data_IF_962027873831
#
_entry.id   IF_962027873831
#
_cell.length_a   1.000
_cell.length_b   1.000
_cell.length_c   1.000
_cell.angle_alpha   90.00
_cell.angle_beta   90.00
_cell.angle_gamma   90.00
#
_symmetry.space_group_name_H-M   'P 1'
#
loop_
_entity.id
_entity.type
_entity.pdbx_description
1 polymer ?
#
# COMPACT_ATOMS: atom_id res chain seq x y z
N UNK A 1 19.08 -5.56 -5.65
CA UNK A 1 18.61 -5.89 -4.37
C UNK A 1 19.08 -5.37 -2.82
N UNK A 2 20.64 -5.14 -3.08
CA UNK A 2 20.96 -4.42 -1.46
C UNK A 2 20.32 -3.37 -1.39
N UNK A 3 20.05 -2.17 -2.16
CA UNK A 3 19.25 -0.69 -1.95
C UNK A 3 17.98 -0.97 -1.29
N UNK A 4 17.59 -2.10 -0.96
CA UNK A 4 16.08 -2.35 -0.30
C UNK A 4 16.23 -2.77 1.06
N UNK A 5 15.38 -1.61 1.92
CA UNK A 5 14.96 -2.22 3.17
C UNK A 5 13.59 -2.51 3.30
N UNK A 6 13.33 -3.58 3.72
CA UNK A 6 11.96 -3.62 4.39
C UNK A 6 11.56 -3.79 6.24
N UNK A 7 10.77 -3.32 6.39
CA UNK A 7 10.45 -3.00 8.02
C UNK A 7 9.19 -3.19 8.06
N UNK A 8 8.43 -4.03 9.31
CA UNK A 8 7.13 -4.18 9.41
C UNK A 8 6.89 -4.48 11.03
N UNK A 9 6.28 -3.35 10.94
CA UNK A 9 5.79 -2.74 13.01
C UNK A 9 5.98 -4.36 13.37
N UNK A 10 5.23 -4.84 14.50
CA UNK A 10 4.90 -5.93 15.26
C UNK A 10 3.33 -6.00 15.32
N UNK A 11 2.57 -6.72 15.73
CA UNK A 11 1.00 -7.15 15.61
C UNK A 11 0.58 -6.24 17.12
N UNK A 12 0.04 -4.58 16.21
CA UNK A 12 -0.20 -3.78 17.13
C UNK A 12 -1.92 -3.31 17.06
N UNK A 13 -2.03 -3.14 18.55
CA UNK A 13 -3.12 -3.65 18.84
C UNK A 13 -4.43 -2.50 18.40
N UNK A 14 -4.19 -0.93 18.08
CA UNK A 14 -4.32 -0.14 17.51
C UNK A 14 -3.52 0.68 16.85
N UNK A 15 -4.17 1.99 15.64
CA UNK A 15 -3.63 2.80 14.93
C UNK A 15 -2.35 3.69 15.80
N UNK A 16 -2.55 3.81 17.08
CA UNK A 16 -1.40 4.88 17.89
C UNK A 16 -0.12 4.02 18.12
N UNK A 17 -0.39 2.69 18.86
CA UNK A 17 0.31 1.90 18.32
C UNK A 17 1.46 1.65 17.22
N UNK A 18 0.74 1.60 16.16
CA UNK A 18 1.41 1.25 14.87
C UNK A 18 2.06 2.45 14.26
N UNK A 19 1.44 3.82 14.89
CA UNK A 19 2.36 5.17 14.78
C UNK A 19 3.26 5.19 15.12
N UNK A 20 3.22 4.73 16.43
CA UNK A 20 4.58 5.12 17.48
C UNK A 20 5.80 4.16 16.92
N UNK A 21 5.51 2.58 17.00
CA UNK A 21 6.36 1.76 16.03
C UNK A 21 6.66 2.22 14.45
N UNK A 22 6.35 2.50 14.11
CA UNK A 22 6.55 3.09 12.85
C UNK A 22 7.65 4.26 12.29
N UNK A 23 6.72 5.15 13.52
CA UNK A 23 7.87 6.37 13.78
C UNK A 23 9.31 5.24 13.94
N UNK A 24 9.13 5.04 15.05
CA UNK A 24 10.74 4.53 15.99
C UNK A 24 11.30 3.62 14.76
N UNK A 25 10.81 3.18 14.14
CA UNK A 25 11.71 2.26 12.96
C UNK A 25 11.71 3.00 11.97
N UNK A 26 11.53 4.06 11.28
CA UNK A 26 11.93 5.21 10.35
C UNK A 26 12.78 6.39 10.69
N UNK A 27 12.55 6.63 11.83
CA UNK A 27 14.00 7.25 12.60
C UNK A 27 15.24 6.30 13.14
N UNK A 28 15.19 5.26 13.20
CA UNK A 28 16.42 4.31 13.10
C UNK A 28 16.94 4.02 12.15
N UNK A 29 15.89 3.18 10.80
CA UNK A 29 16.76 3.24 9.82
C UNK A 29 17.08 4.69 8.75
N UNK A 30 16.29 5.73 9.41
CA UNK A 30 17.04 7.22 9.03
C UNK A 30 18.75 7.58 9.41
N UNK A 31 18.42 7.02 10.89
CA UNK A 31 20.12 7.56 11.60
C UNK A 31 20.87 6.69 11.31
N UNK A 32 20.75 5.14 11.17
CA UNK A 32 21.75 4.32 10.64
C UNK A 32 21.95 4.18 9.10
N UNK A 33 21.30 4.72 8.34
CA UNK A 33 21.89 5.48 7.22
C UNK A 33 22.53 6.50 7.22
N UNK A 34 22.58 7.24 7.81
CA UNK A 34 23.02 7.94 7.90
C UNK A 34 24.28 8.32 8.45
N UNK A 35 24.72 7.73 9.43
CA UNK A 35 25.63 6.56 9.86
C UNK A 35 26.67 6.14 8.86
N UNK A 36 26.32 5.48 7.79
CA UNK A 36 27.03 4.70 6.82
C UNK A 36 26.93 5.77 5.97
N UNK A 37 26.96 6.87 5.79
CA UNK A 37 26.95 7.94 4.90
C UNK A 37 26.00 7.63 3.50
N UNK A 38 24.36 7.37 3.91
CA UNK A 38 23.58 6.83 3.02
C UNK A 38 22.48 7.51 3.41
N UNK A 39 21.25 7.56 2.97
CA UNK A 39 19.83 8.62 2.77
C UNK A 39 19.18 7.34 2.52
N UNK A 40 17.83 7.36 3.22
CA UNK A 40 16.54 7.11 3.02
C UNK A 40 15.31 7.73 2.16
N UNK A 41 14.99 6.76 1.25
CA UNK A 41 14.12 7.60 0.16
C UNK A 41 12.62 6.45 0.25
N UNK A 42 11.81 7.36 0.63
CA UNK A 42 10.54 6.36 0.60
C UNK A 42 9.66 6.68 -1.09
N UNK A 43 9.95 5.64 -2.07
CA UNK A 43 8.99 6.24 -2.98
C UNK A 43 8.93 4.88 -3.69
N UNK A 44 8.04 4.26 -4.52
CA UNK A 44 7.19 3.45 -5.25
C UNK A 44 8.22 2.55 -6.24
N UNK A 45 8.46 3.65 -6.63
CA UNK A 45 9.88 3.42 -8.09
C UNK A 45 10.91 4.71 -7.77
N UNK A 46 11.97 4.37 -7.43
CA UNK A 46 13.08 5.43 -8.03
C UNK A 46 12.92 6.01 -9.54
N UNK A 47 13.48 7.20 -9.47
CA UNK A 47 12.83 8.37 -10.26
C UNK A 47 13.85 7.95 -11.51
N UNK A 48 15.04 7.26 -11.42
CA UNK A 48 15.88 7.50 -12.74
C UNK A 48 17.15 6.14 -12.46
N UNK A 49 17.19 5.21 -11.13
CA UNK A 49 17.47 3.67 -11.01
C UNK A 49 17.58 3.01 -11.97
N UNK A 50 18.63 2.21 -12.69
CA UNK A 50 18.72 1.20 -13.54
C UNK A 50 18.28 0.05 -12.56
N UNK A 51 17.36 -0.57 -13.22
CA UNK A 51 17.30 -1.87 -12.02
C UNK A 51 18.43 -3.10 -12.70
N UNK A 52 18.58 -3.06 -13.69
CA UNK A 52 19.93 -4.00 -14.42
C UNK A 52 21.14 -3.40 -14.14
N UNK A 53 21.40 -2.79 -13.18
CA UNK A 53 22.64 -2.42 -12.79
C UNK A 53 22.58 -2.46 -11.25
N UNK A 54 21.77 -3.13 -10.75
CA UNK A 54 21.73 -3.09 -9.32
C UNK A 54 22.21 -4.69 -8.96
N UNK A 55 23.01 -4.70 -7.59
CA UNK A 55 23.40 -5.94 -7.37
C UNK A 55 22.58 -6.93 -6.72
N UNK A 56 22.26 -7.74 -6.80
CA UNK A 56 21.61 -8.73 -6.72
C UNK A 56 21.83 -9.95 -5.46
N UNK A 57 21.49 -9.27 -3.50
CA UNK A 57 22.17 -10.29 -2.48
C UNK A 57 21.78 -11.84 -2.98
N UNK A 58 23.16 -12.59 -3.00
CA UNK A 58 22.80 -13.96 -2.80
C UNK A 58 21.83 -14.51 -1.57
N UNK A 59 20.34 -14.73 -1.99
CA UNK A 59 19.37 -15.47 -1.16
C UNK A 59 18.85 -16.62 -2.36
N UNK A 60 19.17 -17.64 -1.63
CA UNK A 60 18.52 -18.84 -2.52
C UNK A 60 16.93 -18.61 -2.67
N UNK A 61 16.35 -18.38 -1.69
CA UNK A 61 14.50 -17.79 -2.38
C UNK A 61 14.72 -16.82 -3.44
N UNK A 62 15.69 -16.28 -3.57
CA UNK A 62 15.89 -14.90 -5.08
C UNK A 62 16.00 -15.50 -6.14
N UNK A 63 17.20 -16.18 -6.03
CA UNK A 63 17.67 -17.17 -7.00
C UNK A 63 17.23 -18.16 -7.69
N UNK A 64 15.49 -18.60 -6.77
CA UNK A 64 14.77 -19.56 -7.86
C UNK A 64 13.60 -18.80 -8.21
N UNK A 65 13.85 -17.69 -7.51
CA UNK A 65 12.40 -16.36 -8.46
C UNK A 65 13.00 -16.10 -9.78
N UNK A 66 14.18 -15.71 -9.90
CA UNK A 66 14.80 -15.34 -10.95
C UNK A 66 14.90 -16.11 -12.26
N UNK A 67 14.70 -17.61 -11.61
CA UNK A 67 14.94 -18.60 -12.55
C UNK A 67 13.54 -19.12 -12.75
N UNK A 68 12.72 -19.19 -12.04
CA UNK A 68 11.17 -19.04 -12.64
C UNK A 68 10.46 -17.73 -13.21
N UNK A 69 11.25 -16.70 -13.53
CA UNK A 69 10.31 -15.52 -13.84
C UNK A 69 11.43 -14.92 -14.48
N UNK A 70 12.15 -14.97 -14.42
CA UNK A 70 13.62 -14.18 -15.67
C UNK A 70 13.90 -12.96 -15.82
N UNK A 71 13.72 -12.33 -16.54
CA UNK A 71 13.71 -10.81 -16.84
C UNK A 71 12.53 -10.12 -15.93
N UNK A 72 11.14 -10.56 -15.41
CA UNK A 72 10.31 -10.24 -14.83
C UNK A 72 10.65 -10.24 -13.31
N UNK A 73 11.60 -10.93 -13.06
CA UNK A 73 11.86 -10.49 -11.45
C UNK A 73 12.81 -9.62 -11.32
N UNK A 74 13.85 -9.62 -12.12
CA UNK A 74 15.28 -8.70 -12.13
C UNK A 74 14.54 -7.50 -12.55
N UNK A 75 13.68 -7.04 -13.15
CA UNK A 75 12.51 -5.53 -12.86
C UNK A 75 12.10 -5.19 -11.86
N UNK A 76 11.81 -6.17 -11.19
CA UNK A 76 10.97 -5.67 -9.95
C UNK A 76 11.40 -5.25 -8.40
N UNK A 77 12.45 -3.94 -8.75
CA UNK A 77 12.58 -2.85 -8.24
C UNK A 77 11.79 -2.02 -7.65
N UNK A 78 10.70 -2.18 -7.10
CA UNK A 78 9.07 -1.67 -6.52
C UNK A 78 9.14 -1.51 -4.77
N UNK A 79 8.54 -0.73 -4.79
CA UNK A 79 8.24 -0.79 -3.37
C UNK A 79 6.82 -0.06 -2.67
N UNK A 80 6.11 -0.67 -2.07
CA UNK A 80 4.67 -0.84 -1.72
C UNK A 80 4.75 -0.88 -0.21
N UNK A 81 3.17 -0.07 0.13
CA UNK A 81 2.96 -0.65 1.69
C UNK A 81 2.13 -1.68 1.99
N UNK A 82 2.55 -2.76 2.61
CA UNK A 82 1.47 -3.91 3.16
C UNK A 82 0.36 -3.74 4.43
N UNK A 83 -0.92 -4.00 4.45
CA UNK A 83 -1.02 -3.32 5.74
C UNK A 83 -2.41 -4.56 5.79
N UNK A 84 -2.31 -5.36 7.30
CA UNK A 84 -2.35 -5.93 7.48
C UNK A 84 -3.33 -6.19 8.87
N UNK A 85 -4.87 -6.36 8.50
CA UNK A 85 -5.27 -6.44 8.91
C UNK A 85 -6.62 -7.65 10.10
N UNK A 86 -5.93 -8.32 10.88
CA UNK A 86 -6.21 -9.45 12.12
C UNK A 86 -7.96 -9.49 11.53
N UNK A 87 -8.13 -10.47 11.25
CA UNK A 87 -9.67 -11.38 11.13
C UNK A 87 -10.36 -12.31 11.85
N UNK A 88 -10.90 -12.69 12.45
CA UNK A 88 -11.42 -14.25 13.82
C UNK A 88 -11.51 -15.34 13.21
N UNK A 89 -11.33 -15.33 11.84
CA UNK A 89 -11.35 -17.05 11.35
C UNK A 89 -11.61 -16.69 9.62
N UNK A 90 -11.37 -17.72 8.64
CA UNK A 90 -10.76 -17.74 7.46
C UNK A 90 -12.33 -17.47 6.89
N UNK A 91 -13.37 -17.74 7.43
CA UNK A 91 -14.47 -17.85 6.28
C UNK A 91 -14.81 -16.13 6.10
N UNK A 92 -14.78 -15.29 7.23
CA UNK A 92 -14.89 -13.78 7.50
C UNK A 92 -13.47 -13.38 6.27
N UNK A 93 -12.41 -13.98 6.67
CA UNK A 93 -11.56 -13.23 5.42
C UNK A 93 -11.74 -13.24 4.00
N UNK A 94 -12.68 -14.16 3.67
CA UNK A 94 -12.78 -14.09 2.80
C UNK A 94 -14.24 -12.92 1.97
N UNK A 95 -15.24 -13.30 2.82
CA UNK A 95 -15.95 -12.37 3.26
C UNK A 95 -15.62 -10.93 2.98
N UNK A 96 -14.76 -10.46 3.73
CA UNK A 96 -14.02 -8.86 4.28
C UNK A 96 -13.62 -8.72 2.78
N UNK A 97 -12.76 -9.67 2.32
CA UNK A 97 -11.77 -9.58 1.40
C UNK A 97 -12.53 -9.27 -0.31
N UNK A 98 -13.81 -9.98 0.03
CA UNK A 98 -14.37 -9.94 -1.50
C UNK A 98 -15.21 -8.53 -1.58
N UNK A 99 -15.24 -7.99 -0.37
CA UNK A 99 -16.06 -6.49 -0.86
C UNK A 99 -15.17 -5.15 -0.69
N UNK A 100 -14.31 -5.51 0.43
CA UNK A 100 -12.82 -4.39 -0.14
C UNK A 100 -12.12 -4.34 -0.64
N UNK A 101 -12.32 -5.47 -2.22
CA UNK A 101 -11.41 -5.05 -3.64
C UNK A 101 -12.56 -3.91 -4.33
N UNK A 102 -13.62 -3.53 -3.86
CA UNK A 102 -14.12 -2.18 -4.02
C UNK A 102 -13.46 -0.96 -4.28
N UNK A 103 -12.68 -0.68 -2.94
CA UNK A 103 -11.89 0.35 -2.17
C UNK A 103 -10.51 0.30 -2.94
N UNK A 104 -9.58 -0.69 -2.84
CA UNK A 104 -8.47 -0.87 -3.48
C UNK A 104 -8.20 0.39 -4.64
N UNK A 105 -8.66 0.62 -5.61
CA UNK A 105 -8.15 2.06 -6.65
C UNK A 105 -8.74 3.07 -5.66
N UNK A 106 -9.45 3.74 -4.73
CA UNK A 106 -9.82 4.71 -4.09
C UNK A 106 -8.34 4.77 -2.81
N UNK A 107 -8.09 3.72 -2.23
CA UNK A 107 -6.56 3.52 -1.66
C UNK A 107 -5.68 3.82 -2.43
N UNK A 108 -5.27 3.65 -3.45
CA UNK A 108 -4.23 3.04 -4.14
C UNK A 108 -4.03 4.78 -4.98
N UNK A 109 -5.37 5.56 -5.18
CA UNK A 109 -5.10 6.98 -5.42
C UNK A 109 -4.83 7.73 -4.35
N UNK A 110 -5.08 7.83 -3.28
CA UNK A 110 -4.18 8.21 -1.89
C UNK A 110 -2.96 8.08 -2.20
N UNK A 111 -2.32 6.51 -2.45
CA UNK A 111 -0.64 6.37 -1.98
C UNK A 111 -0.22 6.54 -3.09
N UNK A 112 -0.67 7.34 -4.75
CA UNK A 112 -0.06 7.07 -5.60
C UNK A 112 1.53 7.68 -5.38
N UNK A 113 2.62 7.16 -5.80
CA UNK A 113 4.23 7.68 -5.34
C UNK A 113 5.16 7.06 -6.16
N UNK A 114 4.76 7.12 -7.59
CA UNK A 114 5.80 6.26 -8.94
C UNK A 114 5.21 7.18 -10.18
N UNK A 115 5.35 8.61 -10.00
CA UNK A 115 5.75 8.46 -11.96
C UNK A 115 6.54 8.48 -12.58
N UNK A 116 7.49 8.65 -12.19
CA UNK A 116 8.63 8.33 -12.52
C UNK A 116 9.41 7.23 -12.55
N UNK A 117 9.90 6.41 -13.89
CA UNK A 117 11.19 5.34 -14.31
C UNK A 117 12.19 5.46 -15.14
N UNK A 118 13.10 4.56 -14.33
CA UNK A 118 14.27 4.75 -15.54
C UNK A 118 14.26 5.95 -16.16
N UNK A 119 14.35 7.19 -15.53
CA UNK A 119 14.65 8.51 -15.83
C UNK A 119 13.40 9.19 -16.75
N UNK A 120 12.46 8.63 -17.12
CA UNK A 120 11.33 8.79 -17.75
C UNK A 120 10.13 9.72 -16.76
N UNK A 121 9.51 10.32 -17.12
CA UNK A 121 7.72 10.68 -16.47
C UNK A 121 7.38 9.53 -17.78
N UNK A 122 6.77 8.65 -17.08
CA UNK A 122 5.69 7.55 -17.07
C UNK A 122 4.15 8.24 -17.64
N UNK A 123 3.85 9.31 -17.64
CA UNK A 123 2.76 9.40 -17.59
C UNK A 123 1.65 9.08 -16.73
N UNK A 124 2.22 8.30 -15.65
CA UNK A 124 1.35 7.34 -14.60
C UNK A 124 1.43 8.38 -13.13
N UNK A 125 0.60 8.03 -12.47
CA UNK A 125 0.55 8.31 -10.81
C UNK A 125 1.42 7.56 -9.92
N UNK A 126 1.15 6.04 -10.28
CA UNK A 126 1.50 4.98 -9.89
C UNK A 126 1.86 4.15 -11.01
N UNK A 127 3.39 3.64 -11.13
CA UNK A 127 3.90 3.03 -12.10
C UNK A 127 4.21 1.69 -11.95
N UNK A 128 4.32 1.68 -10.64
CA UNK A 128 4.99 0.40 -9.12
C UNK A 128 3.96 -0.71 -10.08
N UNK A 129 3.04 -0.34 -10.13
CA UNK A 129 1.63 -1.46 -10.13
C UNK A 129 1.94 -2.07 -11.68
N UNK A 130 2.41 -1.38 -12.55
CA UNK A 130 2.47 -1.69 -14.31
C UNK A 130 4.20 -2.57 -14.31
N UNK A 131 4.90 -2.70 -13.33
CA UNK A 131 6.03 -3.30 -12.90
C UNK A 131 5.65 -4.60 -12.64
N UNK A 132 4.59 -4.56 -11.47
CA UNK A 132 4.15 -5.77 -11.05
C UNK A 132 3.38 -6.61 -11.90
N UNK A 133 2.48 -5.77 -12.90
CA UNK A 133 1.24 -6.41 -13.85
C UNK A 133 2.43 -7.25 -14.54
N UNK A 134 3.35 -7.35 -14.50
CA UNK A 134 3.79 -8.69 -15.53
C UNK A 134 4.18 -10.08 -14.91
N UNK A 135 3.81 -10.03 -13.49
CA UNK A 135 3.83 -10.81 -13.04
C UNK A 135 2.51 -12.00 -12.95
N UNK A 136 2.57 -13.23 -12.96
CA UNK A 136 1.32 -14.31 -13.15
C UNK A 136 0.31 -13.92 -12.15
N UNK A 137 -0.78 -14.17 -11.76
CA UNK A 137 -1.66 -13.92 -10.89
C UNK A 137 -1.21 -12.85 -9.38
N UNK A 138 -1.26 -11.78 -9.97
CA UNK A 138 -1.28 -10.38 -9.34
C UNK A 138 -2.92 -9.65 -9.68
N UNK A 139 -2.82 -8.76 -9.50
CA UNK A 139 -3.90 -7.69 -9.57
C UNK A 139 -5.32 -7.80 -8.61
N UNK A 140 -6.30 -7.39 -8.82
CA UNK A 140 -7.47 -7.38 -7.70
C UNK A 140 -7.76 -9.07 -8.02
N UNK A 141 -8.19 -9.59 -6.87
CA UNK A 141 -8.31 -11.33 -6.94
C UNK A 141 -9.78 -10.79 -7.37
N UNK A 142 -10.06 -12.22 -8.27
CA UNK A 142 -11.57 -12.59 -8.08
C UNK A 142 -12.52 -13.16 -6.93
N UNK A 143 -13.99 -12.98 -7.09
CA UNK A 143 -14.33 -13.42 -6.31
C UNK A 143 -14.36 -15.09 -5.84
N UNK A 144 -14.48 -15.02 -4.31
CA UNK A 144 -14.52 -16.29 -3.51
C UNK A 144 -15.91 -16.71 -3.31
N UNK A 145 -16.66 -17.41 -3.12
CA UNK A 145 -18.26 -17.26 -2.05
C UNK A 145 -17.98 -18.16 -0.90
N UNK A 146 -16.70 -18.61 -1.00
CA UNK A 146 -16.33 -19.12 0.67
C UNK A 146 -14.48 -19.62 0.62
N UNK A 147 -14.43 -19.49 2.12
CA UNK A 147 -13.03 -20.39 2.33
C UNK A 147 -12.67 -21.91 1.26
N UNK A 148 -13.60 -22.82 1.46
CA UNK A 148 -13.44 -23.60 0.60
C UNK A 148 -12.79 -23.79 -0.74
N UNK A 149 -14.07 -23.07 -1.65
CA UNK A 149 -13.64 -22.56 -2.97
C UNK A 149 -12.17 -21.79 -3.12
N UNK A 150 -11.80 -21.05 -2.42
CA UNK A 150 -10.48 -20.14 -2.18
C UNK A 150 -9.39 -21.56 -1.95
N UNK A 151 -9.45 -22.20 -1.07
CA UNK A 151 -8.58 -23.24 -0.52
C UNK A 151 -8.54 -24.50 -1.78
N UNK A 152 -10.13 -24.64 -2.67
CA UNK A 152 -9.17 -25.79 -3.63
C UNK A 152 -9.17 -24.84 -4.77
N UNK A 153 -8.95 -23.76 -5.01
CA UNK A 153 -7.94 -23.16 -6.12
C UNK A 153 -7.20 -23.20 -5.54
N UNK A 154 -6.20 -22.64 -4.40
CA UNK A 154 -4.83 -22.74 -3.91
C UNK A 154 -4.47 -24.28 -3.99
N UNK A 155 -4.95 -25.27 -4.11
CA UNK A 155 -4.93 -26.89 -4.15
C UNK A 155 -4.64 -27.07 -5.24
N UNK A 156 -5.53 -26.75 -5.97
CA UNK A 156 -5.48 -27.12 -7.78
C UNK A 156 -4.00 -26.51 -8.45
N UNK A 157 -3.70 -25.22 -8.29
CA UNK A 157 -2.53 -24.63 -8.13
C UNK A 157 -1.17 -25.20 -8.14
N UNK A 158 -0.88 -25.74 -6.89
CA UNK A 158 -0.15 -26.76 -6.18
C UNK A 158 -0.05 -27.91 -6.87
N UNK A 159 -0.99 -28.81 -6.92
CA UNK A 159 -0.97 -30.16 -7.55
C UNK A 159 -0.51 -30.46 -9.00
N UNK A 160 -0.78 -28.88 -9.59
CA UNK A 160 -0.45 -28.84 -10.77
C UNK A 160 1.06 -28.24 -11.16
N UNK A 161 1.61 -28.04 -9.94
CA UNK A 161 3.03 -26.86 -10.38
C UNK A 161 3.19 -25.64 -10.46
N UNK A 162 2.09 -25.05 -10.40
CA UNK A 162 1.76 -23.76 -10.79
C UNK A 162 2.47 -22.77 -9.78
N UNK A 163 2.33 -23.19 -8.64
CA UNK A 163 3.03 -22.52 -7.37
C UNK A 163 3.15 -23.94 -5.98
N UNK A 164 4.31 -23.19 -5.09
CA UNK A 164 5.09 -24.27 -4.16
C UNK A 164 3.98 -23.91 -2.91
N UNK A 165 3.27 -22.81 -2.54
CA UNK A 165 2.28 -22.51 -1.57
C UNK A 165 1.67 -21.05 -1.75
N UNK A 166 0.99 -20.80 -1.52
CA UNK A 166 -0.34 -19.43 -1.50
C UNK A 166 0.64 -18.01 -1.45
N UNK A 167 2.13 -18.06 -0.79
CA UNK A 167 2.82 -16.87 -0.59
C UNK A 167 2.81 -16.40 -2.36
N UNK A 168 2.84 -17.21 -3.40
CA UNK A 168 3.36 -17.04 -4.69
C UNK A 168 1.60 -16.41 -5.16
N UNK A 169 0.53 -15.85 -4.86
CA UNK A 169 -0.66 -15.37 -4.80
C UNK A 169 -0.28 -14.08 -4.54
N UNK A 170 -0.06 -12.88 -5.86
CA UNK A 170 0.51 -11.80 -5.30
C UNK A 170 -0.71 -11.02 -5.63
N UNK A 171 -1.99 -10.78 -5.41
CA UNK A 171 -2.99 -10.00 -5.07
C UNK A 171 -2.72 -9.02 -4.73
N UNK A 172 -3.74 -8.04 -5.17
CA UNK A 172 -3.53 -6.68 -4.33
C UNK A 172 -4.24 -6.80 -2.93
N UNK A 173 -4.80 -7.78 -2.53
CA UNK A 173 -5.80 -8.00 -1.38
C UNK A 173 -5.73 -9.39 -1.20
N UNK A 174 -5.19 -10.29 -0.32
CA UNK A 174 -5.23 -11.69 0.07
C UNK A 174 -5.59 -11.88 1.33
N UNK A 175 -6.30 -13.16 2.02
CA UNK A 175 -6.31 -14.01 3.20
C UNK A 175 -5.10 -14.42 3.40
N UNK A 176 -4.01 -13.81 4.44
CA UNK A 176 -2.71 -14.14 4.56
C UNK A 176 -2.70 -15.90 4.57
N UNK A 177 -1.84 -16.49 3.96
CA UNK A 177 -1.69 -18.15 4.10
C UNK A 177 -1.27 -18.54 5.54
N UNK A 178 -0.68 -17.98 6.66
CA UNK A 178 0.04 -18.33 7.61
C UNK A 178 -0.86 -17.40 8.47
N UNK A 179 -1.50 -16.17 8.58
CA UNK A 179 -1.81 -15.24 9.83
C UNK A 179 -2.95 -15.70 9.62
N UNK A 180 -3.56 -15.10 10.47
CA UNK A 180 -5.38 -14.76 10.20
C UNK A 180 -5.72 -13.40 10.18
N UNK A 181 -5.24 -12.95 9.21
CA UNK A 181 -5.40 -11.68 8.97
C UNK A 181 -5.97 -11.33 6.99
N UNK A 182 -6.10 -10.34 7.00
CA UNK A 182 -6.25 -9.78 5.48
C UNK A 182 -5.00 -8.98 5.29
N UNK A 183 -4.02 -9.09 3.93
CA UNK A 183 -3.17 -7.79 3.42
C UNK A 183 -3.73 -7.26 2.65
N UNK A 184 -3.49 -5.96 2.57
CA UNK A 184 -3.82 -4.93 1.87
C UNK A 184 -2.31 -5.28 1.17
N UNK A 185 -2.38 -5.05 -0.34
CA UNK A 185 -1.01 -5.03 -1.03
C UNK A 185 -0.73 -4.24 -2.28
N UNK A 186 -2.06 -3.26 -2.38
CA UNK A 186 -2.15 -2.46 -3.38
C UNK A 186 -1.08 -0.96 -3.57
N UNK A 187 -1.02 -0.66 -2.37
CA UNK A 187 -0.27 0.57 -2.32
C UNK A 187 0.66 0.75 -2.69
N UNK A 188 1.46 2.16 -3.06
CA UNK A 188 2.82 2.44 -3.37
C UNK A 188 2.92 2.89 -2.23
N UNK A 189 4.79 2.89 -1.98
CA UNK A 189 5.03 3.27 -0.83
C UNK A 189 4.58 4.75 -0.18
N UNK A 190 4.20 5.48 0.65
CA UNK A 190 3.89 6.76 0.83
C UNK A 190 5.33 7.09 1.23
N UNK A 191 5.71 8.70 0.88
CA UNK A 191 6.73 9.31 1.11
C UNK A 191 6.57 9.61 2.90
N UNK A 192 5.58 10.27 3.51
CA UNK A 192 5.74 10.69 4.75
C UNK A 192 5.34 9.61 6.05
N UNK A 193 5.48 9.56 7.14
CA UNK A 193 5.21 8.97 8.19
C UNK A 193 3.53 8.90 8.35
N UNK A 194 3.08 9.92 8.54
CA UNK A 194 1.89 10.46 8.74
C UNK A 194 0.84 9.90 7.20
N UNK A 195 1.25 9.61 6.27
CA UNK A 195 0.31 9.22 5.46
C UNK A 195 0.07 7.40 5.35
N UNK A 196 1.59 7.01 5.62
CA UNK A 196 1.45 5.53 5.94
C UNK A 196 0.31 5.16 7.04
N UNK A 197 0.43 5.84 8.21
CA UNK A 197 -0.46 5.46 8.98
C UNK A 197 -2.06 6.23 8.86
N UNK A 198 -2.08 7.40 8.09
CA UNK A 198 -3.78 7.56 7.63
C UNK A 198 -4.51 6.87 6.88
N UNK A 199 -3.17 6.00 5.67
CA UNK A 199 -4.10 5.19 4.62
C UNK A 199 -4.20 3.78 5.63
N UNK A 200 -3.54 3.65 6.39
CA UNK A 200 -3.41 2.14 7.22
C UNK A 200 -4.98 2.32 8.05
N UNK A 201 -5.16 3.14 8.84
CA UNK A 201 -6.33 3.69 9.80
C UNK A 201 -7.47 3.45 8.90
N UNK A 202 -7.52 4.01 7.30
CA UNK A 202 -8.72 4.42 6.32
C UNK A 202 -8.85 2.75 6.35
N UNK A 203 -7.58 1.89 6.55
CA UNK A 203 -7.83 0.20 5.38
C UNK A 203 -8.19 -0.39 6.95
N UNK A 204 -8.15 -0.21 8.01
CA UNK A 204 -8.54 -0.38 9.45
C UNK A 204 -10.16 -0.43 9.29
N UNK A 205 -10.60 0.89 9.54
CA UNK A 205 -11.90 1.46 9.31
C UNK A 205 -12.71 0.67 8.04
N UNK A 206 -12.13 0.75 7.45
CA UNK A 206 -12.86 -0.13 6.18
C UNK A 206 -13.37 -1.21 6.37
N UNK A 207 -12.40 -2.20 7.31
CA UNK A 207 -12.61 -4.11 7.76
C UNK A 207 -13.63 -3.67 8.67
N UNK A 208 -13.19 -2.61 9.73
CA UNK A 208 -14.05 -2.41 10.53
C UNK A 208 -15.56 -2.06 10.52
N UNK A 209 -15.95 -1.30 9.36
CA UNK A 209 -17.12 -0.76 8.61
C UNK A 209 -17.82 -1.89 7.59
N UNK A 210 -16.74 -2.91 7.04
CA UNK A 210 -17.36 -4.40 6.61
C UNK A 210 -17.80 -4.98 7.62
N UNK A 211 -16.99 -5.26 8.50
CA UNK A 211 -17.11 -6.13 9.58
C UNK A 211 -18.58 -6.02 10.15
N UNK A 212 -18.46 -4.37 10.84
CA UNK A 212 -20.22 -4.01 11.39
C UNK A 212 -21.25 -4.56 10.31
N UNK A 213 -21.20 -4.10 9.11
CA UNK A 213 -22.31 -4.66 8.06
C UNK A 213 -22.69 -6.18 8.39
N UNK A 214 -21.09 -6.61 8.16
CA UNK A 214 -21.76 -8.12 8.06
C UNK A 214 -22.11 -9.00 9.39
N UNK A 215 -22.02 -8.64 10.83
CA UNK A 215 -22.72 -8.77 11.62
C UNK A 215 -24.04 -8.38 12.24
N UNK A 216 -24.49 -7.35 11.24
CA UNK A 216 -25.93 -6.95 11.08
C UNK A 216 -26.31 -7.79 10.18
N UNK A 217 -26.15 -8.62 9.59
CA UNK A 217 -26.39 -9.32 7.67
C UNK A 217 -26.65 -8.38 7.00
N UNK A 218 -26.15 -7.89 6.83
CA UNK A 218 -26.17 -6.56 5.50
C UNK A 218 -24.45 -6.91 5.14
N UNK A 219 -24.22 -5.88 3.90
CA UNK A 219 -22.96 -5.96 3.41
C UNK A 219 -22.86 -4.78 2.27
N UNK A 220 -21.82 -4.63 1.97
CA UNK A 220 -21.68 -3.67 0.43
C UNK A 220 -21.99 -4.38 -0.67
N UNK A 221 -21.68 -3.55 -1.48
CA UNK A 221 -22.00 -4.19 -3.09
C UNK A 221 -21.15 -4.49 -3.63
N UNK A 222 -21.20 -6.08 -4.27
CA UNK A 222 -20.25 -6.78 -5.28
C UNK A 222 -20.06 -6.16 -6.29
N UNK A 223 -18.79 -6.05 -7.15
CA UNK A 223 -18.71 -5.66 -8.72
C UNK A 223 -17.97 -6.81 -9.02
N UNK A 224 -18.04 -7.26 -10.34
CA UNK A 224 -17.29 -8.06 -10.92
C UNK A 224 -15.91 -7.31 -11.56
N UNK A 225 -14.91 -7.97 -11.42
CA UNK A 225 -13.54 -7.82 -11.45
C UNK A 225 -13.15 -6.87 -12.55
N UNK A 226 -13.88 -7.07 -13.30
CA UNK A 226 -13.39 -6.10 -14.69
C UNK A 226 -13.58 -4.85 -14.57
N UNK A 227 -14.64 -4.89 -14.05
CA UNK A 227 -15.10 -3.38 -13.39
C UNK A 227 -13.91 -2.36 -12.55
N UNK A 228 -13.74 -3.08 -11.36
CA UNK A 228 -12.84 -2.57 -10.48
C UNK A 228 -11.66 -2.33 -10.55
N UNK A 229 -11.23 -3.01 -11.96
CA UNK A 229 -9.94 -2.77 -12.59
C UNK A 229 -9.58 -1.79 -13.37
N UNK A 230 -11.21 -0.91 -14.16
CA UNK A 230 -11.19 0.15 -14.89
C UNK A 230 -10.79 1.19 -13.70
N UNK A 231 -11.29 0.93 -12.76
CA UNK A 231 -10.90 2.07 -11.74
C UNK A 231 -9.44 1.87 -11.01
N UNK A 232 -8.68 0.91 -10.96
CA UNK A 232 -7.58 0.82 -11.07
C UNK A 232 -6.66 1.53 -11.66
N UNK A 233 -7.03 1.14 -12.83
CA UNK A 233 -6.46 1.66 -13.99
C UNK A 233 -6.12 3.72 -14.51
N UNK A 234 -7.38 4.13 -13.92
CA UNK A 234 -8.20 5.38 -12.86
C UNK A 234 -7.36 5.95 -12.35
N UNK A 235 -6.97 4.90 -11.36
CA UNK A 235 -6.32 5.42 -9.67
C UNK A 235 -4.99 5.63 -10.05
N UNK A 236 -4.60 4.72 -11.09
CA UNK A 236 -3.11 4.07 -11.34
C UNK A 236 -2.50 5.64 -12.19
N UNK A 237 -3.40 6.27 -13.55
CA UNK A 237 -3.00 7.40 -14.30
C UNK A 237 -3.43 8.33 -13.87
N UNK A 238 -4.02 8.68 -13.18
CA UNK A 238 -4.58 9.72 -12.55
C UNK A 238 -4.81 10.35 -11.02
N UNK A 239 -4.64 9.42 -10.61
CA UNK A 239 -4.71 9.65 -9.02
C UNK A 239 -5.85 10.33 -8.85
N UNK A 240 -5.54 11.25 -7.76
CA UNK A 240 -6.59 12.02 -6.81
C UNK A 240 -6.79 13.32 -8.19
N UNK A 241 -6.14 13.84 -9.09
CA UNK A 241 -6.46 14.46 -9.61
C UNK A 241 -7.32 14.06 -10.93
N UNK A 242 -7.80 12.54 -10.89
CA UNK A 242 -8.26 12.13 -11.79
C UNK A 242 -9.68 12.29 -11.52
N UNK A 243 -10.56 11.11 -12.47
CA UNK A 243 -12.26 11.04 -11.94
C UNK A 243 -11.97 9.33 -12.15
N UNK A 244 -12.86 8.70 -10.90
CA UNK A 244 -13.02 7.54 -10.98
C UNK A 244 -14.61 7.55 -11.38
N UNK A 245 -14.85 5.59 -11.49
CA UNK A 245 -16.13 5.44 -11.75
C UNK A 245 -17.44 5.04 -10.67
N UNK A 246 -18.25 6.09 -9.75
CA UNK A 246 -19.23 5.38 -9.09
C UNK A 246 -20.16 4.40 -9.98
N UNK A 247 -20.25 3.10 -9.87
CA UNK A 247 -20.97 2.22 -10.47
C UNK A 247 -22.28 2.11 -9.69
N UNK A 248 -22.63 2.48 -8.64
CA UNK A 248 -23.82 2.66 -8.27
C UNK A 248 -24.45 4.16 -8.98
N UNK A 249 -24.05 5.12 -9.31
CA UNK A 249 -24.16 6.06 -10.26
C UNK A 249 -24.31 5.91 -11.77
N UNK A 250 -23.45 5.03 -11.93
CA UNK A 250 -23.04 4.55 -13.07
C UNK A 250 -22.36 5.95 -13.80
N UNK A 251 -21.67 6.70 -13.31
CA UNK A 251 -21.06 7.92 -13.70
C UNK A 251 -20.22 8.13 -13.29
N UNK A 252 -18.67 8.90 -13.93
CA UNK A 252 -17.21 9.62 -13.40
C UNK A 252 -17.76 10.47 -12.59
N UNK A 253 -16.79 10.47 -11.81
CA UNK A 253 -16.90 10.94 -9.88
C UNK A 253 -15.53 11.70 -10.32
N UNK A 254 -15.17 12.75 -9.48
CA UNK A 254 -13.83 13.13 -9.31
C UNK A 254 -13.58 12.24 -7.93
N UNK A 255 -11.88 11.90 -7.90
CA UNK A 255 -11.38 11.15 -7.27
C UNK A 255 -11.87 11.78 -6.00
N UNK A 256 -11.10 12.82 -6.07
CA UNK A 256 -11.74 13.88 -4.26
C UNK A 256 -12.44 13.12 -3.56
N UNK A 257 -14.24 13.91 -4.60
CA UNK A 257 -15.21 13.27 -3.85
C UNK A 257 -15.46 12.55 -3.50
N UNK A 258 -15.23 11.43 -4.46
CA UNK A 258 -15.42 9.74 -3.75
C UNK A 258 -14.53 9.57 -2.53
N UNK A 259 -13.40 10.37 -2.14
CA UNK A 259 -12.58 9.84 -1.07
C UNK A 259 -13.64 10.66 0.33
N UNK A 260 -14.12 11.52 -0.29
CA UNK A 260 -15.05 12.11 0.57
C UNK A 260 -16.06 11.29 1.08
N UNK A 261 -16.41 10.90 0.26
CA UNK A 261 -18.05 9.66 0.16
C UNK A 261 -17.11 8.36 1.15
N UNK A 262 -15.76 8.47 1.06
CA UNK A 262 -15.78 6.72 1.80
C UNK A 262 -15.07 7.36 2.95
N UNK A 263 -14.58 8.98 3.88
CA UNK A 263 -13.99 8.74 4.75
C UNK A 263 -15.94 8.86 5.63
N UNK A 264 -16.83 9.85 4.74
CA UNK A 264 -18.25 9.86 5.47
C UNK A 264 -18.58 8.19 5.55
N UNK A 265 -18.73 6.91 4.66
CA UNK A 265 -19.03 5.76 4.64
C UNK A 265 -18.34 4.80 5.42
N UNK A 266 -17.13 5.30 6.55
CA UNK A 266 -16.60 4.79 7.37
C UNK A 266 -16.42 5.40 8.60
N UNK A 267 -16.93 7.29 9.36
CA UNK A 267 -16.89 7.56 10.40
C UNK A 267 -17.79 6.70 11.54
N UNK A 268 -18.94 6.02 10.79
CA UNK A 268 -19.48 5.51 12.65
C UNK A 268 -18.73 4.42 13.15
N UNK A 269 -17.60 3.91 12.35
CA UNK A 269 -15.88 3.22 12.93
C UNK A 269 -15.15 3.46 13.44
N UNK A 270 -15.20 4.59 13.42
CA UNK A 270 -13.60 5.58 13.48
C UNK A 270 -13.51 6.12 15.31
N UNK A 271 -14.25 6.20 15.79
CA UNK A 271 -14.43 6.75 17.16
C UNK A 271 -14.05 5.21 18.17
N UNK A 272 -14.60 4.04 17.82
CA UNK A 272 -14.76 3.36 18.46
C UNK A 272 -13.33 2.68 17.99
N UNK A 273 -12.37 2.90 17.05
CA UNK A 273 -11.16 2.71 16.57
C UNK A 273 -10.16 3.53 17.35
N UNK A 274 -10.43 4.65 18.12
CA UNK A 274 -10.07 5.52 18.31
C UNK A 274 -8.62 6.21 17.07
N UNK A 275 -9.18 6.31 16.15
CA UNK A 275 -8.16 6.31 15.05
C UNK A 275 -8.52 8.06 13.89
N UNK A 276 -9.68 8.51 14.57
CA UNK A 276 -9.80 9.39 13.86
C UNK A 276 -8.72 11.24 13.69
N UNK A 277 -7.82 11.02 14.30
CA UNK A 277 -6.65 12.02 14.63
C UNK A 277 -5.54 11.79 13.28
N UNK A 278 -5.46 10.26 13.58
CA UNK A 278 -4.58 9.91 12.32
C UNK A 278 -5.53 10.08 10.65
N UNK A 279 -6.62 9.00 10.92
CA UNK A 279 -7.13 9.32 9.71
C UNK A 279 -7.67 10.60 9.23
N UNK A 280 -8.02 12.25 9.71
CA UNK A 280 -8.34 13.09 9.51
C UNK A 280 -6.99 13.53 8.14
N UNK A 281 -5.74 12.90 8.62
CA UNK A 281 -4.46 13.98 7.49
C UNK A 281 -5.01 12.88 6.09
N UNK A 282 -6.06 12.17 5.99
CA UNK A 282 -5.98 11.60 4.62
C UNK A 282 -6.90 13.50 4.00
N UNK A 283 -7.74 14.30 4.41
CA UNK A 283 -7.93 15.22 4.27
C UNK A 283 -6.69 16.32 3.97
N UNK A 284 -4.83 16.25 4.41
CA UNK A 284 -4.13 16.97 3.80
C UNK A 284 -3.14 16.10 2.89
N UNK A 285 -3.43 14.96 2.27
CA UNK A 285 -3.45 14.20 1.24
C UNK A 285 -4.15 14.80 0.36
N UNK A 286 -5.18 14.86 0.41
CA UNK A 286 -6.38 15.64 -0.60
C UNK A 286 -5.88 17.00 -1.03
N UNK A 287 -6.08 17.88 0.57
CA UNK A 287 -5.48 19.30 0.01
C UNK A 287 -4.02 19.62 -0.94
N UNK A 288 -2.99 18.65 -0.55
CA UNK A 288 -1.62 18.39 -1.25
C UNK A 288 -1.49 17.85 -2.15
N UNK A 289 -2.09 16.60 -2.33
CA UNK A 289 -2.18 15.82 -3.43
C UNK A 289 -0.95 14.83 -2.92
N UNK A 290 -0.93 13.74 -3.59
CA UNK A 290 -0.26 12.31 -3.47
C UNK A 290 1.24 12.44 -3.56
N UNK A 291 1.76 11.55 -3.14
CA UNK A 291 3.67 11.97 -3.73
C UNK A 291 3.56 11.43 -5.02
N UNK A 292 3.10 11.31 -5.64
CA UNK A 292 3.52 11.43 -6.76
C UNK A 292 2.83 12.70 -7.89
N UNK A 293 1.89 13.40 -6.97
CA UNK A 293 1.75 14.99 -7.45
C UNK A 293 2.61 15.86 -7.19
N UNK A 294 3.13 15.49 -5.49
CA UNK A 294 4.39 16.32 -5.65
C UNK A 294 5.88 16.54 -6.19
N UNK A 295 6.21 14.61 -6.39
CA UNK A 295 7.18 14.81 -7.17
C UNK A 295 7.37 15.14 -8.65
N UNK A 296 6.47 15.09 -9.28
CA UNK A 296 5.84 15.64 -10.94
C UNK A 296 6.02 17.34 -10.46
N UNK A 297 5.55 18.18 -9.90
CA UNK A 297 5.71 19.81 -9.40
C UNK A 297 6.86 19.55 -8.92
N UNK A 298 7.90 19.02 -8.52
CA UNK A 298 9.25 19.28 -8.42
C UNK A 298 9.76 19.19 -9.63
N UNK A 299 9.56 18.17 -10.62
CA UNK A 299 10.30 17.95 -11.52
C UNK A 299 9.98 19.32 -12.87
N UNK A 300 8.35 19.28 -12.90
CA UNK A 300 8.01 20.73 -13.59
C UNK A 300 8.93 21.79 -13.03
N UNK A 301 8.81 22.54 -12.24
CA UNK A 301 9.35 23.22 -11.65
C UNK A 301 11.01 23.75 -11.92
N UNK A 302 11.85 22.26 -11.89
CA UNK A 302 13.25 22.50 -12.12
C UNK A 302 13.79 21.44 -12.98
N UNK A 303 13.05 20.56 -14.30
CA UNK A 303 13.23 19.90 -14.90
C UNK A 303 14.35 18.71 -14.60
N UNK A 304 15.03 18.52 -13.02
CA UNK A 304 15.80 17.51 -12.44
C UNK A 304 15.68 16.74 -11.65
N UNK A 305 15.46 15.61 -12.37
CA UNK A 305 15.20 14.06 -11.34
C UNK A 305 16.05 14.13 -9.57
N UNK A 306 17.06 14.46 -9.84
CA UNK A 306 18.00 14.92 -8.80
C UNK A 306 17.23 15.08 -7.28
N UNK A 307 16.78 16.51 -7.94
CA UNK A 307 16.11 17.60 -7.15
C UNK A 307 15.06 16.57 -6.55
N UNK A 308 14.33 15.88 -7.34
CA UNK A 308 12.98 15.30 -6.73
C UNK A 308 13.48 14.45 -5.71
N UNK A 309 14.06 13.59 -6.09
CA UNK A 309 15.26 12.60 -5.29
C UNK A 309 15.64 13.08 -3.76
N UNK A 310 16.35 14.71 -4.13
CA UNK A 310 16.53 15.33 -2.49
C UNK A 310 15.30 15.78 -1.72
N UNK A 311 13.90 16.30 -2.68
CA UNK A 311 12.91 16.85 -2.04
C UNK A 311 12.31 15.06 -1.64
N UNK A 312 12.12 14.20 -1.61
CA UNK A 312 11.56 12.33 -2.15
C UNK A 312 12.25 12.42 -0.18
N UNK A 313 13.84 12.29 -0.16
CA UNK A 313 14.48 12.28 1.07
C UNK A 313 13.76 13.36 2.18
N UNK A 314 14.01 14.45 1.67
CA UNK A 314 13.77 15.51 3.12
C UNK A 314 11.95 15.26 3.51
N UNK A 315 11.17 14.80 2.36
CA UNK A 315 10.44 14.11 2.76
C UNK A 315 9.91 13.04 3.59
N UNK A 316 10.94 12.20 3.48
CA UNK A 316 11.13 10.95 4.26
C UNK A 316 11.58 11.25 5.53
N UNK A 317 12.20 12.05 6.09
CA UNK A 317 12.33 12.67 6.99
C UNK A 317 11.40 13.83 7.75
N UNK A 318 10.32 14.43 7.17
CA UNK A 318 9.90 15.25 7.88
C UNK A 318 8.52 14.92 8.62
N UNK A 319 8.40 15.11 9.82
CA UNK A 319 7.56 15.10 10.79
C UNK A 319 8.21 13.90 12.04
N UNK A 320 9.50 13.36 11.76
CA UNK A 320 10.23 12.28 12.35
C UNK A 320 11.47 13.08 13.69
N UNK A 321 11.15 14.32 13.67
CA UNK A 321 11.90 14.86 15.16
C UNK A 321 11.11 14.93 16.23
N UNK A 322 11.87 14.62 17.26
CA UNK A 322 11.43 13.74 18.52
C UNK A 322 11.73 15.55 18.75
N UNK A 323 10.44 15.62 19.77
CA UNK A 323 9.98 16.50 20.53
C UNK A 323 10.94 15.73 22.21
N UNK A 324 11.74 17.09 22.05
CA UNK A 324 12.41 17.07 23.34
C UNK A 324 11.47 17.91 24.41
N UNK A 325 11.01 16.46 24.78
CA UNK A 325 10.38 16.17 25.96
C UNK A 325 11.87 15.41 26.72
N UNK A 326 12.33 15.82 28.15
CA UNK A 326 13.23 14.83 28.47
C UNK A 326 12.40 13.83 29.56
N UNK A 327 12.29 12.98 28.97
CA UNK A 327 12.30 11.42 29.82
C UNK A 327 12.50 11.95 31.39
N UNK A 328 11.62 11.92 32.60
CA UNK A 328 11.93 11.94 33.35
C UNK A 328 12.64 10.65 34.07
N UNK A 329 13.55 10.27 33.87
CA UNK A 329 14.09 9.44 34.91
C UNK A 329 14.29 9.19 36.18
N UNK A 330 13.01 7.73 36.33
CA UNK A 330 12.42 7.38 37.45
C UNK A 330 13.73 6.39 37.93
N UNK A 331 14.72 6.88 38.67
CA UNK A 331 15.53 5.99 39.30
C UNK A 331 14.76 5.09 40.32
N UNK A 332 14.57 3.86 40.38
CA UNK A 332 13.81 2.91 41.27
C UNK A 332 15.01 2.03 41.76
N UNK A 333 15.69 2.70 42.93
CA UNK A 333 16.82 1.41 43.59
C UNK A 333 16.21 0.02 44.13
#
# INVERSE_FOLDING_TARGET
HQSVVEVGTSVCKNIKEARAELYTLRRNIIRLAGENGLKLASVATHPFSDWRTQEIHPDERYKNIIEDMQLVARANLIFGLHVHIGIEDRETAIHMMNHARYFLPHILALSTNSPFWLGMNTGLKSYRCKVFDKFPRTNIPDYFPSWGEYENFIKLLIKTNCIDNAKKIWWDIRPHPFFNTIEFRVCDIPMRADETIAIAALIQATVAKLYKLYTANQGFRLYRRALIMENKWRAARYGLDGKLIDFGKQKEVPARDLIHEYLEFVDDVVDELDSREELEYIHKILETGSGADRQLRIFEQTGDLKKVVDYIIGETEAGLAESEEPAAVTKVG
#
